data_IF_685574928556
#
_entry.id   IF_685574928556
#
_cell.length_a   1.000
_cell.length_b   1.000
_cell.length_c   1.000
_cell.angle_alpha   90.00
_cell.angle_beta   90.00
_cell.angle_gamma   90.00
#
_symmetry.space_group_name_H-M   'P 1'
#
loop_
_entity.id
_entity.type
_entity.pdbx_description
1 polymer ?
#
# COMPACT_ATOMS: atom_id res chain seq x y z
N UNK A 1 -12.15 -24.74 4.57
CA UNK A 1 -10.76 -24.81 4.62
C UNK A 1 -10.67 -23.28 4.39
N UNK A 2 -9.28 -21.88 5.08
CA UNK A 2 -9.21 -21.01 4.69
C UNK A 2 -7.94 -21.17 3.14
N UNK A 3 -8.39 -20.53 2.23
CA UNK A 3 -8.34 -20.55 0.74
C UNK A 3 -6.22 -20.99 0.95
N UNK A 4 -5.92 -21.36 0.28
CA UNK A 4 -4.35 -21.52 0.28
C UNK A 4 -4.11 -19.85 -0.30
N UNK A 5 -3.03 -19.56 0.26
CA UNK A 5 -2.25 -18.55 0.38
C UNK A 5 -1.51 -18.31 -1.30
N UNK A 6 -2.14 -17.22 -2.01
CA UNK A 6 -1.32 -17.32 -3.04
C UNK A 6 -0.29 -16.50 -3.47
N UNK A 7 0.84 -16.50 -3.09
CA UNK A 7 1.99 -15.56 -3.00
C UNK A 7 3.27 -15.93 -3.92
N UNK A 8 3.76 -14.76 -4.30
CA UNK A 8 5.69 -14.97 -5.35
C UNK A 8 6.27 -14.73 -4.51
N UNK A 9 7.60 -15.23 -4.85
CA UNK A 9 8.93 -15.18 -3.90
C UNK A 9 9.42 -13.43 -4.51
N UNK A 10 9.77 -12.51 -3.97
CA UNK A 10 10.05 -10.93 -4.57
C UNK A 10 11.73 -11.10 -4.45
N UNK A 11 12.63 -10.91 -5.18
CA UNK A 11 13.93 -10.48 -5.30
C UNK A 11 14.59 -8.65 -4.60
N UNK A 12 15.66 -9.11 -4.02
CA UNK A 12 15.95 -7.66 -3.74
C UNK A 12 15.61 -6.65 -4.78
N UNK A 13 16.32 -6.83 -5.81
CA UNK A 13 15.51 -5.83 -7.04
C UNK A 13 14.20 -5.41 -7.37
N UNK A 14 13.21 -6.02 -6.72
CA UNK A 14 11.76 -6.04 -6.98
C UNK A 14 11.52 -5.19 -6.27
N UNK A 15 11.81 -5.64 -4.80
CA UNK A 15 11.75 -4.57 -3.49
C UNK A 15 12.29 -3.48 -3.60
N UNK A 16 13.16 -3.06 -4.40
CA UNK A 16 13.41 -1.44 -4.72
C UNK A 16 12.67 -1.03 -5.79
N UNK A 17 12.03 -2.25 -7.03
CA UNK A 17 11.09 -1.39 -7.77
C UNK A 17 9.62 -1.35 -6.89
N UNK A 18 9.14 -2.24 -6.38
CA UNK A 18 7.70 -1.72 -5.56
C UNK A 18 7.91 -0.83 -4.49
N UNK A 19 8.92 -0.40 -3.74
CA UNK A 19 9.32 1.12 -2.98
C UNK A 19 9.26 2.04 -3.84
N UNK A 20 10.02 1.95 -4.89
CA UNK A 20 10.16 3.19 -6.15
C UNK A 20 8.26 3.24 -6.54
N UNK A 21 7.55 2.12 -7.25
CA UNK A 21 6.34 2.47 -7.13
C UNK A 21 5.11 2.66 -6.69
N UNK A 22 5.55 2.77 -4.92
CA UNK A 22 5.01 3.28 -3.80
C UNK A 22 4.99 4.71 -4.24
N UNK A 23 6.17 4.84 -4.48
CA UNK A 23 6.58 6.44 -4.48
C UNK A 23 5.77 7.52 -5.28
N UNK A 24 5.96 6.73 -6.57
CA UNK A 24 5.74 7.44 -7.63
C UNK A 24 3.97 7.58 -7.02
N UNK A 25 3.35 6.76 -7.11
CA UNK A 25 2.08 6.50 -6.65
C UNK A 25 1.58 7.59 -5.68
N UNK A 26 2.59 7.74 -4.56
CA UNK A 26 2.11 8.69 -3.53
C UNK A 26 2.34 9.97 -4.01
N UNK A 27 3.36 10.29 -4.78
CA UNK A 27 3.31 11.76 -5.80
C UNK A 27 2.44 11.83 -6.42
N UNK A 28 2.18 11.20 -7.06
CA UNK A 28 0.48 11.41 -8.11
C UNK A 28 -0.54 11.59 -6.93
N UNK A 29 -0.80 10.67 -6.05
CA UNK A 29 -1.63 10.87 -4.81
C UNK A 29 -1.74 12.69 -4.26
N UNK A 30 -0.39 12.86 -3.68
CA UNK A 30 -0.50 14.36 -3.44
C UNK A 30 -0.55 15.05 -4.46
N UNK A 31 -0.17 15.34 -5.70
CA UNK A 31 -0.64 16.26 -6.69
C UNK A 31 -2.29 16.39 -7.11
N UNK A 32 -3.38 15.31 -7.19
CA UNK A 32 -4.44 15.08 -7.18
C UNK A 32 -4.98 15.61 -5.94
N UNK A 33 -4.46 15.35 -5.07
CA UNK A 33 -4.92 15.98 -3.56
C UNK A 33 -5.39 17.85 -3.60
N UNK A 34 -3.91 18.08 -4.53
CA UNK A 34 -3.73 19.49 -4.28
C UNK A 34 -4.57 20.33 -5.44
N UNK A 35 -5.06 18.99 -6.15
CA UNK A 35 -5.49 19.73 -8.04
C UNK A 35 -7.29 19.27 -7.64
N UNK A 36 -7.52 18.76 -6.33
CA UNK A 36 -9.23 18.65 -5.55
C UNK A 36 -9.77 17.70 -6.11
N UNK A 37 -8.69 16.42 -6.92
CA UNK A 37 -9.53 15.33 -7.57
C UNK A 37 -9.06 14.13 -6.71
N UNK A 38 -10.49 14.27 -5.53
CA UNK A 38 -10.39 13.24 -4.51
C UNK A 38 -10.12 11.87 -4.84
N UNK A 39 -11.24 11.51 -5.67
CA UNK A 39 -11.20 9.94 -5.78
C UNK A 39 -10.25 9.91 -6.35
N UNK A 40 -9.25 10.47 -7.36
CA UNK A 40 -8.15 9.89 -7.95
C UNK A 40 -7.03 9.82 -6.80
N UNK A 41 -7.00 11.21 -6.31
CA UNK A 41 -6.23 10.84 -5.24
C UNK A 41 -6.16 10.05 -4.32
N UNK A 42 -7.55 9.37 -3.94
CA UNK A 42 -7.90 8.42 -2.64
C UNK A 42 -7.14 7.06 -3.49
N UNK A 43 -7.48 6.95 -4.53
CA UNK A 43 -7.66 5.61 -5.42
C UNK A 43 -5.66 5.40 -5.36
N UNK A 44 -5.21 6.25 -5.92
CA UNK A 44 -3.58 6.76 -6.19
C UNK A 44 -2.78 6.41 -4.69
N UNK A 45 -3.60 6.90 -3.35
CA UNK A 45 -2.92 6.63 -2.10
C UNK A 45 -3.21 5.06 -1.85
N UNK A 46 -4.36 4.13 -2.18
CA UNK A 46 -4.44 3.25 -2.43
C UNK A 46 -3.13 1.89 -2.72
N UNK A 47 -2.72 2.73 -3.88
CA UNK A 47 -1.69 1.98 -4.47
C UNK A 47 -0.56 1.60 -4.43
N UNK A 48 -0.61 3.17 -3.71
CA UNK A 48 0.39 3.19 -3.07
C UNK A 48 0.84 2.44 -1.34
N UNK A 49 -0.22 2.25 -0.79
CA UNK A 49 -0.07 1.65 0.54
C UNK A 49 0.20 0.06 0.09
N UNK A 50 -0.24 -0.11 -0.91
CA UNK A 50 -0.12 -2.19 -1.71
C UNK A 50 0.78 -2.49 -1.91
N UNK A 51 1.64 -0.90 -2.82
CA UNK A 51 3.00 -1.30 -3.57
C UNK A 51 4.32 -1.15 -2.00
N UNK A 52 3.71 -0.34 -1.16
CA UNK A 52 4.63 -0.21 0.30
C UNK A 52 4.83 -1.72 0.88
N UNK A 53 3.20 -2.25 1.04
CA UNK A 53 3.14 -3.54 1.53
C UNK A 53 4.19 -4.95 0.59
N UNK A 54 3.96 -5.00 -0.60
CA UNK A 54 4.58 -6.09 -1.56
C UNK A 54 6.50 -5.50 -1.42
N UNK A 55 6.52 -4.74 -1.11
CA UNK A 55 8.40 -4.26 -0.84
C UNK A 55 8.67 -4.15 0.91
N UNK A 56 7.88 -4.36 1.91
CA UNK A 56 7.93 -4.36 3.61
C UNK A 56 8.10 -6.53 3.42
N UNK A 57 6.89 -6.86 2.73
CA UNK A 57 6.57 -8.22 2.64
C UNK A 57 7.87 -9.23 2.01
N UNK A 58 7.84 -7.87 0.63
CA UNK A 58 9.28 -8.86 0.27
C UNK A 58 10.79 -8.86 1.07
N UNK A 59 11.29 -7.61 1.46
CA UNK A 59 12.12 -7.53 2.06
C UNK A 59 12.09 -8.06 3.92
N UNK A 60 11.35 -8.51 4.25
CA UNK A 60 11.01 -9.06 5.70
C UNK A 60 10.77 -10.66 5.52
N UNK A 61 9.98 -11.06 4.44
CA UNK A 61 9.62 -12.63 4.25
C UNK A 61 9.78 -13.36 3.18
N UNK A 62 10.57 -12.20 2.27
CA UNK A 62 11.38 -12.48 0.60
C UNK A 62 9.56 -13.45 -0.47
N UNK A 63 8.37 -12.40 -0.18
CA UNK A 63 7.47 -12.91 -0.71
C UNK A 63 6.38 -12.11 -0.33
N UNK A 64 5.34 -12.00 -1.34
CA UNK A 64 4.28 -11.11 -1.97
C UNK A 64 2.96 -11.50 -1.85
N UNK A 65 1.75 -11.38 -1.22
CA UNK A 65 0.42 -11.91 -1.69
C UNK A 65 0.31 -11.59 -3.55
N UNK A 66 -0.73 -12.19 -4.01
CA UNK A 66 -0.94 -12.19 -5.47
C UNK A 66 -2.51 -11.98 -5.69
N UNK A 67 -3.05 -12.45 -5.18
CA UNK A 67 -4.84 -12.17 -4.42
C UNK A 67 -4.77 -10.98 -4.33
N UNK A 68 -6.46 -10.56 -4.95
CA UNK A 68 -6.85 -9.13 -4.53
C UNK A 68 -7.40 -8.95 -3.09
N UNK A 69 -7.34 -10.47 -2.41
CA UNK A 69 -7.67 -10.42 -1.21
C UNK A 69 -6.77 -9.70 -0.36
N UNK A 70 -7.35 -8.74 0.05
CA UNK A 70 -7.13 -7.47 0.86
C UNK A 70 -7.06 -8.16 2.56
N UNK A 71 -7.38 -9.28 2.91
CA UNK A 71 -6.92 -9.70 4.77
C UNK A 71 -6.11 -10.35 4.51
N UNK A 72 -5.72 -10.50 3.21
CA UNK A 72 -4.25 -11.99 2.87
C UNK A 72 -2.86 -11.27 2.96
N UNK A 73 -2.92 -9.45 2.57
CA UNK A 73 -1.80 -8.87 2.51
C UNK A 73 -1.26 -8.20 3.85
N UNK A 74 -2.75 -7.62 4.34
CA UNK A 74 -2.64 -7.71 6.24
C UNK A 74 -2.20 -8.86 6.98
N UNK A 75 -2.69 -10.21 6.97
CA UNK A 75 -1.92 -10.86 7.35
C UNK A 75 -0.19 -11.01 7.45
N UNK A 76 -0.14 -11.36 5.94
CA UNK A 76 1.32 -10.88 5.32
C UNK A 76 2.25 -10.22 6.28
N UNK A 77 1.82 -9.21 6.72
CA UNK A 77 2.65 -7.93 7.07
C UNK A 77 2.38 -7.93 8.65
N UNK A 78 1.46 -8.80 8.97
CA UNK A 78 1.59 -9.23 10.71
C UNK A 78 3.20 -10.10 11.25
N UNK A 79 3.27 -11.28 10.12
CA UNK A 79 4.37 -12.15 9.58
C UNK A 79 5.97 -10.98 9.26
N UNK A 80 5.51 -9.43 8.53
CA UNK A 80 7.05 -9.03 8.49
C UNK A 80 7.74 -8.19 8.96
N UNK A 81 7.39 -8.31 10.66
CA UNK A 81 7.80 -8.19 12.08
C UNK A 81 7.70 -6.20 12.29
N UNK A 82 8.65 -5.58 12.80
CA UNK A 82 7.94 -4.27 13.23
C UNK A 82 7.33 -3.29 11.98
N UNK A 83 8.35 -3.31 10.70
CA UNK A 83 8.43 -2.67 9.76
C UNK A 83 6.49 -2.90 9.46
N UNK A 84 6.44 -4.61 9.07
CA UNK A 84 5.07 -5.03 8.96
C UNK A 84 3.84 -4.59 9.26
N UNK A 85 4.25 -4.74 10.70
CA UNK A 85 2.89 -3.24 12.01
C UNK A 85 2.79 -2.42 11.56
N UNK A 86 3.61 -1.62 11.14
CA UNK A 86 3.38 -0.17 10.70
C UNK A 86 2.63 0.19 9.58
N UNK A 87 2.95 -1.33 8.51
CA UNK A 87 2.48 -0.78 7.21
C UNK A 87 0.97 -0.91 6.94
N UNK A 88 0.99 -2.16 7.82
CA UNK A 88 -0.50 -3.02 8.48
C UNK A 88 -1.41 -2.55 8.65
N UNK A 89 -0.82 -1.59 9.44
CA UNK A 89 -1.68 -0.35 10.68
C UNK A 89 -2.88 0.86 9.34
N UNK A 90 -2.18 1.20 8.40
CA UNK A 90 -1.91 1.90 7.74
C UNK A 90 -2.85 1.52 7.08
N UNK A 91 -2.33 0.71 6.13
CA UNK A 91 -3.24 -0.22 4.94
C UNK A 91 -5.01 -0.86 4.80
N UNK A 92 -4.85 -1.39 6.62
CA UNK A 92 -6.16 -1.18 6.91
C UNK A 92 -7.05 -0.52 6.42
N UNK A 93 -6.48 0.60 7.18
CA UNK A 93 -7.43 1.99 7.16
C UNK A 93 -7.76 2.27 5.25
N UNK A 94 -6.68 2.19 4.41
CA UNK A 94 -6.63 2.41 3.03
C UNK A 94 -7.59 1.62 2.45
N UNK A 95 -7.42 -0.14 2.50
CA UNK A 95 -8.11 -1.04 1.68
C UNK A 95 -9.45 -0.86 1.52
N UNK A 96 -10.52 -0.17 2.76
CA UNK A 96 -11.52 -0.20 2.23
C UNK A 96 -12.50 1.01 1.45
N UNK A 97 -11.45 1.98 1.50
CA UNK A 97 -11.72 3.08 0.84
C UNK A 97 -12.11 2.85 -1.10
N UNK A 98 -11.14 1.41 -1.02
CA UNK A 98 -11.13 1.25 -2.77
C UNK A 98 -12.61 0.90 -2.99
N UNK A 99 -13.61 -0.11 -2.20
CA UNK A 99 -15.39 0.23 -2.82
C UNK A 99 -15.88 1.60 -3.06
N UNK A 100 -15.34 2.47 -1.81
CA UNK A 100 -16.26 3.70 -2.36
C UNK A 100 -15.54 4.68 -3.31
N UNK A 101 -14.33 4.27 -3.67
CA UNK A 101 -13.66 5.06 -5.09
C UNK A 101 -14.00 4.35 -6.56
N UNK A 102 -14.76 3.04 -6.33
CA UNK A 102 -14.65 2.19 -7.62
C UNK A 102 -16.29 1.83 -7.76
N UNK A 103 -17.49 1.80 -6.83
CA UNK A 103 -18.58 1.56 -6.98
C UNK A 103 -19.57 2.97 -6.96
N UNK A 104 -19.23 3.63 -5.92
CA UNK A 104 -20.30 4.49 -5.27
C UNK A 104 -19.99 6.01 -6.19
N UNK A 105 -20.73 6.52 -6.58
CA UNK A 105 -21.07 7.57 -7.72
C UNK A 105 -20.67 9.05 -6.83
N UNK A 106 -20.94 8.71 -5.30
CA UNK A 106 -20.78 10.18 -4.38
C UNK A 106 -19.11 10.92 -3.94
N UNK A 107 -19.04 11.96 -3.88
CA UNK A 107 -17.83 12.41 -4.18
C UNK A 107 -16.83 11.99 -2.85
N UNK A 108 -15.56 11.86 -3.11
CA UNK A 108 -15.05 11.21 -1.93
C UNK A 108 -14.38 12.98 -1.03
N UNK A 109 -14.98 12.71 0.43
CA UNK A 109 -14.44 14.11 0.92
C UNK A 109 -13.59 14.53 0.77
N UNK A 110 -12.73 15.85 0.75
CA UNK A 110 -11.61 16.02 0.98
C UNK A 110 -11.05 15.87 1.97
N UNK A 111 -11.31 15.96 3.27
CA UNK A 111 -10.47 14.99 4.46
C UNK A 111 -10.75 13.56 4.31
N UNK A 112 -11.53 12.69 3.59
CA UNK A 112 -11.19 11.31 3.79
C UNK A 112 -10.04 11.42 2.67
N UNK A 113 -9.70 11.76 1.30
CA UNK A 113 -8.72 12.02 0.84
C UNK A 113 -7.20 12.29 0.91
N UNK A 114 -7.48 13.69 1.45
CA UNK A 114 -6.13 14.33 2.77
C UNK A 114 -5.09 12.87 3.57
N UNK A 115 -6.73 11.96 4.34
CA UNK A 115 -5.88 11.03 5.16
C UNK A 115 -5.79 9.78 4.32
N UNK A 116 -5.88 9.30 3.23
CA UNK A 116 -5.46 8.69 2.48
C UNK A 116 -4.39 8.82 2.18
N UNK A 117 -4.00 10.01 1.24
CA UNK A 117 -2.45 10.60 0.90
C UNK A 117 -2.04 10.22 2.48
N UNK A 118 -2.02 11.09 3.70
CA UNK A 118 -0.93 11.24 4.78
C UNK A 118 -0.88 9.61 4.92
N UNK A 119 -1.86 8.52 4.84
CA UNK A 119 -1.31 6.94 4.97
C UNK A 119 -0.43 6.71 3.90
N UNK A 120 -0.72 6.60 2.63
CA UNK A 120 0.20 6.31 2.05
C UNK A 120 1.70 6.49 2.09
N UNK A 121 1.35 7.73 2.35
CA UNK A 121 3.20 8.52 2.52
C UNK A 121 3.98 7.63 3.60
N UNK A 122 2.90 7.60 4.63
CA UNK A 122 3.53 6.71 5.88
C UNK A 122 4.24 5.43 6.09
N UNK A 123 3.09 4.73 4.78
CA UNK A 123 3.51 3.11 4.16
C UNK A 123 5.17 3.45 3.53
N UNK A 124 4.97 4.30 2.58
CA UNK A 124 5.92 4.32 1.95
C UNK A 124 7.13 4.96 2.11
N UNK A 125 7.57 5.72 3.62
CA UNK A 125 8.79 5.66 3.90
C UNK A 125 9.10 4.57 4.69
N UNK A 126 8.15 3.78 5.11
CA UNK A 126 8.73 2.44 5.67
C UNK A 126 9.22 1.63 4.38
N UNK A 127 8.50 1.45 3.11
CA UNK A 127 9.14 1.34 2.00
C UNK A 127 10.62 1.50 1.59
N UNK A 128 10.73 2.43 2.13
CA UNK A 128 11.89 3.25 1.40
C UNK A 128 13.03 3.00 2.49
N UNK A 129 12.91 2.64 3.59
CA UNK A 129 13.79 2.14 4.67
C UNK A 129 14.16 1.00 4.01
N UNK A 130 13.01 -0.05 4.01
CA UNK A 130 13.35 -1.34 4.08
C UNK A 130 14.47 -1.82 2.71
N UNK A 131 13.64 -0.94 1.58
CA UNK A 131 14.43 -1.02 0.07
C UNK A 131 15.95 -0.86 0.50
N UNK A 132 16.51 0.18 0.77
CA UNK A 132 17.91 1.08 1.06
C UNK A 132 18.61 -0.59 1.85
N UNK A 133 18.33 -1.53 2.76
CA UNK A 133 18.41 -2.18 3.61
C UNK A 133 18.36 -3.85 2.52
N UNK A 134 18.18 -3.59 1.99
CA UNK A 134 18.01 -5.23 0.93
C UNK A 134 19.42 -5.01 -0.12
N UNK A 135 20.10 -6.29 0.23
CA UNK A 135 21.06 -6.76 -1.15
C UNK A 135 20.98 -6.66 -2.08
#
# INVERSE_FOLDING_TARGET
>A
MPRPLRTKPVSGAQVRAYAGKAQEYADAAANELEAGRFIAATSLAIHAGINAADAVCGARIGKRSTGEDHDQVLNMLGDAGPDGAKVQRELRRLLPLKTSTEYEPDEVAAGVARKAVERSLRCVAVAQVVAAGVS
#
